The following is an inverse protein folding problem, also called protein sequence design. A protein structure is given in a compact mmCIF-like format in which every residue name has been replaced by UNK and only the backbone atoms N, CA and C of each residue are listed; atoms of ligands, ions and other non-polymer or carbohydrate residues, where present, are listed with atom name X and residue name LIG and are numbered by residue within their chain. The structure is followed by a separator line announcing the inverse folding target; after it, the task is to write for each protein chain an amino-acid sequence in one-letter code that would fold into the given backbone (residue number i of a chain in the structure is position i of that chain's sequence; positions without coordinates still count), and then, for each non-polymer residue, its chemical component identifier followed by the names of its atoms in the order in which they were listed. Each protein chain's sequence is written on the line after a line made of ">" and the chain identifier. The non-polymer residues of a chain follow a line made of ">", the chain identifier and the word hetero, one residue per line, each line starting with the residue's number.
data_IF_943305443644
#
_entry.id   IF_943305443644
#
_cell.length_a   1.000
_cell.length_b   1.000
_cell.length_c   1.000
_cell.angle_alpha   90.00
_cell.angle_beta   90.00
_cell.angle_gamma   90.00
#
_symmetry.space_group_name_H-M   'P 1'
#
loop_
_entity.id
_entity.type
_entity.pdbx_description
1 polymer ?
#
# COMPACT_ATOMS: atom_id res chain seq x y z
N UNK A 1 15.36 8.76 -1.77
CA UNK A 1 15.44 9.43 -1.00
C UNK A 1 16.76 10.23 -0.71
N UNK A 2 16.28 11.50 -0.49
CA UNK A 2 17.58 13.08 -0.29
C UNK A 2 17.19 14.13 0.61
N UNK A 3 18.13 13.66 1.47
CA UNK A 3 18.31 14.60 2.18
C UNK A 3 19.08 16.39 1.91
N UNK A 4 19.44 16.50 0.65
CA UNK A 4 20.13 17.48 0.17
C UNK A 4 19.27 18.91 0.18
N UNK A 5 18.20 18.38 -0.55
CA UNK A 5 17.20 19.53 -0.90
C UNK A 5 16.36 20.45 0.18
N UNK A 6 16.34 19.97 0.84
CA UNK A 6 16.07 20.23 2.19
C UNK A 6 16.55 20.35 4.03
N UNK A 7 16.84 21.27 4.04
CA UNK A 7 17.22 21.55 5.94
C UNK A 7 16.49 20.46 6.67
N UNK A 8 15.00 21.10 6.72
CA UNK A 8 14.66 19.84 7.25
C UNK A 8 13.40 18.89 7.44
N UNK A 9 13.51 18.23 5.99
CA UNK A 9 13.24 17.14 5.36
C UNK A 9 13.76 16.11 4.51
N UNK A 10 13.19 15.39 4.82
CA UNK A 10 13.98 14.00 3.88
C UNK A 10 12.97 14.07 2.77
N UNK A 11 13.22 14.08 1.33
CA UNK A 11 12.48 13.59 1.01
C UNK A 11 12.41 12.21 -0.06
N UNK A 12 11.19 11.90 -0.12
CA UNK A 12 11.23 10.33 -0.81
C UNK A 12 10.52 10.54 -1.97
N UNK A 13 11.36 9.78 -2.63
CA UNK A 13 11.07 10.16 -4.39
C UNK A 13 10.24 8.60 -4.73
N UNK A 14 9.30 8.29 -5.18
CA UNK A 14 8.55 7.36 -5.70
C UNK A 14 8.14 7.50 -7.61
N UNK A 15 8.72 6.42 -8.18
CA UNK A 15 8.62 6.80 -9.86
C UNK A 15 8.35 4.87 -10.05
N UNK A 16 6.96 5.06 -10.72
CA UNK A 16 6.30 3.83 -10.49
C UNK A 16 5.27 3.43 -11.59
N UNK A 17 4.84 2.69 -12.43
CA UNK A 17 3.19 2.61 -12.78
C UNK A 17 2.35 2.82 -12.36
N UNK A 18 1.26 3.56 -12.29
CA UNK A 18 0.15 3.68 -11.34
C UNK A 18 -1.04 2.69 -11.20
N UNK A 19 -1.66 2.52 -10.05
CA UNK A 19 -2.38 1.31 -9.79
C UNK A 19 -3.50 2.42 -9.17
N UNK A 20 -4.59 1.36 -8.77
CA UNK A 20 -5.61 1.68 -8.43
C UNK A 20 -5.49 1.52 -6.50
N UNK A 21 -5.40 2.87 -5.82
CA UNK A 21 -5.00 3.62 -4.59
C UNK A 21 -4.00 3.28 -3.71
N UNK A 22 -2.99 3.46 -5.22
CA UNK A 22 -0.92 3.72 -4.89
C UNK A 22 -1.16 4.91 -3.79
N UNK A 23 -1.73 5.93 -4.19
CA UNK A 23 -1.77 7.19 -2.56
C UNK A 23 -2.26 6.39 -1.59
N UNK A 24 -3.31 5.66 -1.55
CA UNK A 24 -3.83 5.23 0.05
C UNK A 24 -2.73 4.25 0.49
N UNK A 25 -1.96 3.69 -0.29
CA UNK A 25 -0.98 2.88 0.16
C UNK A 25 0.57 3.49 0.76
N UNK A 26 0.83 4.48 -0.30
CA UNK A 26 2.05 5.09 0.20
C UNK A 26 1.57 5.95 1.95
N UNK A 27 0.66 6.84 1.71
CA UNK A 27 -0.02 7.08 2.92
C UNK A 27 0.00 6.44 4.07
N UNK A 28 -1.03 5.24 4.17
CA UNK A 28 -1.16 4.51 4.95
C UNK A 28 0.55 4.13 5.70
N UNK A 29 1.57 3.76 4.78
CA UNK A 29 2.68 2.73 5.02
C UNK A 29 3.54 4.06 5.71
N UNK A 30 3.76 5.09 5.28
CA UNK A 30 4.19 6.41 5.84
C UNK A 30 3.57 6.58 7.14
N UNK A 31 2.18 6.66 7.77
CA UNK A 31 1.41 6.99 8.79
C UNK A 31 2.04 5.69 9.77
N UNK A 32 1.55 4.91 9.31
CA UNK A 32 2.40 3.28 10.37
C UNK A 32 3.47 3.67 10.77
N UNK A 33 4.81 4.19 10.19
CA UNK A 33 5.69 4.33 10.46
C UNK A 33 5.97 5.76 11.31
N UNK A 34 4.80 6.51 11.93
CA UNK A 34 4.74 7.82 12.30
C UNK A 34 5.56 9.25 11.80
N UNK A 35 5.36 8.83 10.40
CA UNK A 35 6.66 9.87 9.34
C UNK A 35 5.44 10.68 8.81
N UNK A 36 5.16 12.20 9.10
CA UNK A 36 4.28 13.16 8.82
C UNK A 36 5.07 13.53 7.31
N UNK A 37 3.70 13.77 6.38
CA UNK A 37 4.10 14.68 5.20
C UNK A 37 3.94 16.18 5.47
N UNK A 38 4.93 16.71 5.28
CA UNK A 38 4.54 18.21 5.18
C UNK A 38 4.31 18.96 4.02
N UNK A 39 5.03 18.66 2.81
CA UNK A 39 4.19 18.70 1.34
C UNK A 39 4.57 17.48 0.54
N UNK A 40 4.13 17.54 -0.48
CA UNK A 40 3.39 16.18 -1.45
C UNK A 40 3.20 16.72 -2.73
N UNK A 41 3.70 16.12 -4.00
CA UNK A 41 3.57 16.25 -5.53
C UNK A 41 3.14 15.23 -5.58
N UNK A 42 2.12 15.12 -6.62
CA UNK A 42 1.71 13.62 -7.18
C UNK A 42 1.28 14.27 -8.51
N UNK A 43 2.21 13.29 -9.49
CA UNK A 43 2.08 13.83 -11.09
C UNK A 43 1.94 12.40 -11.71
N UNK A 44 0.78 12.09 -12.74
CA UNK A 44 0.77 10.96 -13.59
C UNK A 44 0.97 11.37 -14.99
N UNK A 45 2.05 11.04 -15.61
CA UNK A 45 2.26 11.36 -16.44
C UNK A 45 1.24 10.15 -17.78
N UNK A 46 1.91 11.19 -18.63
CA UNK A 46 0.87 10.07 -20.02
C UNK A 46 1.01 8.70 -20.09
N UNK A 47 2.29 8.29 -19.86
CA UNK A 47 2.29 6.94 -20.11
C UNK A 47 1.98 6.00 -19.28
N UNK A 48 1.39 6.48 -17.98
CA UNK A 48 0.81 5.99 -17.10
C UNK A 48 1.90 5.36 -15.85
N UNK A 49 2.99 6.58 -15.79
CA UNK A 49 3.73 6.48 -14.32
C UNK A 49 3.73 7.46 -13.82
N UNK A 50 3.42 7.66 -12.65
CA UNK A 50 3.04 8.27 -11.42
C UNK A 50 4.55 8.69 -10.50
N UNK A 51 5.09 9.70 -11.08
CA UNK A 51 6.39 10.52 -9.79
C UNK A 51 5.78 11.60 -8.81
N UNK A 52 5.84 10.74 -7.53
CA UNK A 52 5.44 11.05 -6.45
C UNK A 52 6.85 11.94 -5.82
N UNK A 53 6.95 12.75 -5.22
CA UNK A 53 7.84 13.67 -4.14
C UNK A 53 7.27 13.89 -3.24
N UNK A 54 7.67 13.43 -1.68
CA UNK A 54 7.09 13.56 -0.15
C UNK A 54 8.39 14.40 0.26
N UNK A 55 7.86 15.82 1.02
CA UNK A 55 9.00 16.16 1.98
C UNK A 55 8.43 15.46 2.93
N UNK A 56 9.17 15.11 4.03
CA UNK A 56 8.49 14.16 5.16
C UNK A 56 9.55 14.34 6.35
N UNK A 57 9.09 14.40 7.71
CA UNK A 57 9.35 14.36 8.82
C UNK A 57 9.33 13.49 9.66
N UNK A 58 10.21 12.71 10.65
CA UNK A 58 9.88 12.23 11.93
C UNK A 58 9.47 12.85 12.98
N UNK A 59 9.47 12.31 14.27
CA UNK A 59 9.22 12.80 15.25
C UNK A 59 10.49 13.41 15.89
N UNK A 60 11.85 13.03 15.31
CA UNK A 60 13.02 13.51 15.87
C UNK A 60 14.10 13.86 14.49
N UNK A 61 13.14 15.19 13.73
CA UNK A 61 13.86 15.59 12.45
C UNK A 61 13.67 14.77 11.27
N UNK A 62 14.63 14.94 10.45
CA UNK A 62 15.02 14.26 9.10
C UNK A 62 15.59 12.90 9.59
N UNK A 63 14.73 11.66 8.56
CA UNK A 63 15.06 10.40 8.39
C UNK A 63 16.81 10.23 8.05
N UNK A 64 18.03 10.50 9.03
CA UNK A 64 19.17 10.82 8.73
C UNK A 64 19.99 9.35 8.90
N UNK A 65 19.47 8.34 9.96
CA UNK A 65 20.17 6.80 9.66
C UNK A 65 19.85 6.24 8.25
N UNK A 66 21.08 5.99 7.89
CA UNK A 66 20.68 4.68 6.44
C UNK A 66 19.78 3.96 6.70
N UNK A 67 19.80 3.44 7.52
CA UNK A 67 19.14 1.67 8.16
C UNK A 67 17.87 2.22 8.57
N UNK A 68 17.32 3.10 8.49
CA UNK A 68 16.11 3.48 8.56
C UNK A 68 15.72 3.89 7.15
N UNK A 69 16.32 4.68 6.58
CA UNK A 69 16.03 5.12 5.14
C UNK A 69 15.72 3.85 4.23
N UNK A 70 17.08 2.45 4.74
CA UNK A 70 16.42 1.48 3.65
C UNK A 70 15.68 0.68 3.86
N UNK A 71 15.17 0.38 5.50
CA UNK A 71 14.09 -0.44 5.73
C UNK A 71 12.42 0.20 5.03
N UNK A 72 12.36 1.44 5.44
CA UNK A 72 11.67 2.22 4.86
C UNK A 72 11.27 1.86 3.18
N UNK A 73 12.28 2.15 2.30
CA UNK A 73 12.33 1.93 1.20
C UNK A 73 12.35 1.02 0.94
N UNK A 74 12.49 -0.36 1.69
CA UNK A 74 12.05 -1.50 1.22
C UNK A 74 10.72 -2.42 1.56
N UNK A 75 10.18 -1.67 2.43
CA UNK A 75 8.64 -1.94 3.27
C UNK A 75 7.81 -1.13 1.79
N UNK A 76 9.00 0.74 1.48
CA UNK A 76 7.73 0.56 0.44
C UNK A 76 7.28 -0.21 -0.83
N UNK A 77 8.72 -0.23 -0.98
CA UNK A 77 8.49 -1.76 -2.09
C UNK A 77 7.88 -2.85 -2.51
N UNK A 78 7.86 -3.23 -1.03
CA UNK A 78 6.67 -4.15 -0.49
C UNK A 78 5.82 -4.19 -0.53
N UNK A 79 4.99 -3.34 0.15
CA UNK A 79 3.52 -2.21 -0.18
C UNK A 79 2.91 -1.91 -1.64
N UNK A 80 3.73 -1.83 -2.44
CA UNK A 80 3.28 -1.26 -3.31
C UNK A 80 3.61 -1.97 -4.88
N UNK A 81 4.01 -2.92 -4.70
CA UNK A 81 4.69 -3.83 -5.85
C UNK A 81 3.15 -5.08 -5.45
N UNK A 82 3.00 -5.34 -4.06
CA UNK A 82 1.80 -6.52 -4.08
C UNK A 82 0.62 -6.07 -3.02
N UNK A 83 -0.20 -4.73 -3.15
CA UNK A 83 -0.88 -3.90 -2.41
C UNK A 83 -1.94 -5.03 -1.94
N UNK A 84 -2.63 -5.96 -3.26
CA UNK A 84 -3.40 -6.76 -2.73
C UNK A 84 -2.64 -7.98 -3.24
N UNK A 85 -3.18 -9.33 -1.93
CA UNK A 85 -3.03 -10.71 -2.22
C UNK A 85 -3.77 -11.60 -2.72
N UNK A 86 -3.83 -11.79 -3.61
CA UNK A 86 -5.06 -13.05 -4.12
C UNK A 86 -4.36 -14.61 -4.47
N UNK A 87 -5.37 -15.06 -4.03
CA UNK A 87 -4.91 -16.73 -3.79
C UNK A 87 -6.30 -17.51 -4.09
N UNK A 88 -6.29 -18.38 -4.68
CA UNK A 88 -7.47 -18.99 -5.46
C UNK A 88 -7.11 -20.80 -5.15
N UNK A 89 -8.30 -21.15 -4.24
CA UNK A 89 -7.85 -22.52 -3.29
C UNK A 89 -9.26 -23.40 -4.22
N UNK A 90 -8.69 -24.64 -4.38
CA UNK A 90 -10.03 -25.51 -5.13
C UNK A 90 -10.01 -26.59 -4.00
N UNK A 91 -11.35 -26.72 -3.42
CA UNK A 91 -11.64 -27.86 -2.51
C UNK A 91 -12.66 -28.84 -3.21
N UNK A 92 -12.36 -29.45 -4.23
CA UNK A 92 -13.54 -30.03 -5.38
C UNK A 92 -14.41 -29.26 -6.05
N UNK A 93 -15.91 -29.26 -5.52
CA UNK A 93 -16.74 -28.60 -6.54
C UNK A 93 -16.53 -27.07 -6.08
N UNK A 94 -16.06 -27.20 -4.73
CA UNK A 94 -15.74 -25.46 -3.78
C UNK A 94 -14.78 -25.20 -4.46
N UNK A 95 -14.51 -23.50 -4.76
CA UNK A 95 -13.50 -22.86 -4.76
C UNK A 95 -13.80 -21.87 -3.72
N UNK A 96 -12.55 -21.54 -3.07
CA UNK A 96 -11.72 -20.43 -2.08
C UNK A 96 -11.19 -19.18 -2.45
N UNK A 97 -11.85 -18.34 -3.00
CA UNK A 97 -11.30 -16.80 -2.72
C UNK A 97 -10.49 -16.04 -2.24
N UNK A 98 -9.39 -16.01 -1.89
CA UNK A 98 -8.71 -15.30 -0.74
C UNK A 98 -7.90 -14.09 -0.97
N UNK A 99 -8.68 -13.19 -0.47
CA UNK A 99 -8.15 -11.74 -0.93
C UNK A 99 -7.55 -11.34 0.50
N UNK A 100 -6.10 -10.46 0.50
CA UNK A 100 -5.98 -10.25 1.80
C UNK A 100 -5.16 -8.39 1.49
N UNK A 101 -5.61 -7.90 2.09
CA UNK A 101 -4.03 -6.57 1.83
C UNK A 101 -4.03 -6.15 3.29
N UNK A 102 -2.78 -5.47 3.50
CA UNK A 102 -2.25 -4.91 4.58
C UNK A 102 -3.52 -3.73 5.10
N UNK A 103 -3.70 -3.94 6.36
CA UNK A 103 -4.56 -2.86 7.28
C UNK A 103 -4.09 -1.33 7.83
N UNK A 104 -4.40 -0.37 8.47
CA UNK A 104 -3.64 0.49 8.58
C UNK A 104 -3.54 0.09 10.27
N UNK A 105 -2.83 0.23 11.50
CA UNK A 105 -2.64 0.10 12.31
C UNK A 105 -3.38 0.35 13.52
N UNK A 106 -4.39 1.41 13.09
CA UNK A 106 -5.64 1.08 13.84
C UNK A 106 -7.12 0.68 13.32
N UNK A 107 -6.68 -0.12 12.41
CA UNK A 107 -7.81 -1.13 11.43
C UNK A 107 -8.48 -0.80 10.62
N UNK A 108 -8.12 0.59 9.96
CA UNK A 108 -8.82 1.32 8.85
C UNK A 108 -8.37 0.24 7.30
N UNK A 109 -9.43 -0.59 6.86
CA UNK A 109 -8.85 -0.89 5.69
C UNK A 109 -8.84 -0.41 4.36
N UNK A 110 -7.89 -0.97 3.38
CA UNK A 110 -7.95 -0.74 2.35
C UNK A 110 -9.48 0.30 1.57
N UNK A 111 -9.89 1.13 0.98
CA UNK A 111 -11.37 1.46 0.58
C UNK A 111 -11.28 0.37 -0.77
N UNK A 112 -12.22 0.54 -0.98
CA UNK A 112 -12.85 -0.44 -2.23
C UNK A 112 -12.95 -1.55 -2.47
N UNK A 113 -11.69 -2.55 -1.77
CA UNK A 113 -11.09 -3.86 -1.98
C UNK A 113 -12.50 -4.86 -1.72
N UNK A 114 -13.55 -4.21 -1.20
CA UNK A 114 -14.34 -5.59 -1.36
C UNK A 114 -15.78 -5.19 -2.45
N UNK A 115 -15.68 -3.78 -2.83
CA UNK A 115 -16.73 -3.62 -4.25
C UNK A 115 -15.90 -4.33 -5.24
N UNK A 116 -14.31 -3.87 -5.14
CA UNK A 116 -13.83 -4.38 -6.50
C UNK A 116 -13.94 -6.49 -6.89
N UNK A 117 -13.77 -6.96 -5.90
CA UNK A 117 -13.78 -8.11 -5.37
C UNK A 117 -14.95 -8.57 -6.31
N UNK A 118 -16.02 -8.28 -5.49
CA UNK A 118 -18.04 -8.42 -5.68
C UNK A 118 -18.34 -8.23 -7.01
N UNK A 119 -17.48 -6.89 -7.84
CA UNK A 119 -17.57 -6.70 -9.09
C UNK A 119 -17.00 -7.70 -10.33
N UNK A 120 -15.43 -7.86 -9.76
CA UNK A 120 -14.80 -8.53 -10.28
C UNK A 120 -15.42 -10.16 -10.19
N UNK A 121 -16.07 -10.97 -9.50
CA UNK A 121 -16.80 -12.29 -9.13
C UNK A 121 -17.60 -11.93 -10.14
N UNK A 122 -18.55 -10.56 -9.87
CA UNK A 122 -20.42 -10.60 -11.04
C UNK A 122 -19.67 -11.04 -12.51
N UNK A 123 -18.64 -9.89 -12.68
CA UNK A 123 -17.90 -10.21 -14.31
C UNK A 123 -17.74 -11.34 -14.65
N UNK A 124 -17.02 -11.97 -13.99
CA UNK A 124 -16.36 -13.38 -14.40
C UNK A 124 -17.74 -14.60 -14.27
N UNK A 125 -18.91 -14.24 -13.90
CA UNK A 125 -20.06 -14.81 -13.62
C UNK A 125 -20.21 -16.03 -12.50
N UNK A 126 -19.15 -15.61 -11.45
CA UNK A 126 -18.81 -16.31 -10.39
C UNK A 126 -19.64 -15.87 -9.16
N UNK A 127 -20.93 -17.22 -8.62
CA UNK A 127 -21.29 -16.70 -7.84
C UNK A 127 -20.60 -16.71 -5.95
N UNK A 128 -20.84 -16.19 -5.53
CA UNK A 128 -20.73 -15.75 -3.85
C UNK A 128 -21.50 -16.50 -3.38
N UNK A 129 -21.59 -17.80 -2.67
CA UNK A 129 -21.99 -18.55 -1.78
C UNK A 129 -22.10 -18.03 -0.33
N UNK A 130 -20.73 -17.62 0.04
CA UNK A 130 -20.58 -17.61 1.54
C UNK A 130 -19.20 -16.47 1.47
N UNK A 131 -18.82 -15.58 2.38
CA UNK A 131 -18.17 -14.31 2.04
C UNK A 131 -17.70 -14.22 3.54
N UNK A 132 -16.48 -14.22 4.30
CA UNK A 132 -16.14 -14.09 5.72
C UNK A 132 -14.63 -12.75 5.53
N UNK A 133 -14.69 -11.91 6.81
CA UNK A 133 -14.49 -10.91 6.56
C UNK A 133 -13.35 -10.89 7.79
N UNK A 134 -12.18 -10.82 8.15
CA UNK A 134 -11.21 -10.95 8.94
C UNK A 134 -10.08 -10.45 8.61
N UNK A 135 -9.44 -10.09 10.04
CA UNK A 135 -8.06 -9.31 10.49
C UNK A 135 -6.93 -10.46 10.63
N UNK A 136 -6.17 -10.75 10.20
CA UNK A 136 -5.28 -11.72 10.80
C UNK A 136 -3.80 -10.90 10.79
N UNK A 137 -3.09 -11.35 11.98
CA UNK A 137 -1.83 -11.23 12.07
C UNK A 137 -0.26 -11.55 11.16
N UNK A 138 -0.09 -10.64 10.53
CA UNK A 138 1.21 -12.00 9.50
C UNK A 138 1.97 -11.90 10.75
N UNK A 139 2.32 -13.48 10.61
CA UNK A 139 3.05 -13.76 11.46
C UNK A 139 2.69 -15.39 12.81
N UNK A 140 1.38 -15.79 12.21
CA UNK A 140 0.81 -17.03 11.88
C UNK A 140 0.23 -17.86 10.75
N UNK A 141 0.94 -18.03 9.90
CA UNK A 141 0.26 -19.22 9.44
C UNK A 141 1.09 -20.20 9.24
#
# INVERSE_FOLDING_TARGET
>A
MDNSLSPAHTLIQIVRPDHKGLHYDIMRTLKDYNIQISYGRFYVSQNGISDIDLFVIQMNGKIIDPNKQRALCERLRLELFHPLRVTVVSYGPDTEFLVANPVELFGKGRPLVFYDITLALKLLHTCIFLAEIGRHLIGRM
#
